data_IF_259433372572
#
_entry.id   IF_259433372572
#
_cell.length_a   1.000
_cell.length_b   1.000
_cell.length_c   1.000
_cell.angle_alpha   90.00
_cell.angle_beta   90.00
_cell.angle_gamma   90.00
#
_symmetry.space_group_name_H-M   'P 1'
#
loop_
_entity.id
_entity.type
_entity.pdbx_description
1 polymer ?
#
# COMPACT_ATOMS: atom_id res chain seq x y z
N UNK A 1 -1.48 16.31 7.56
CA UNK A 1 -2.96 16.05 7.89
C UNK A 1 -2.93 14.83 9.03
N UNK A 2 -1.48 13.55 8.72
CA UNK A 2 -1.92 13.14 9.97
C UNK A 2 -0.19 13.01 10.65
N UNK A 3 -0.09 12.88 11.25
CA UNK A 3 1.20 12.83 12.28
C UNK A 3 1.32 12.10 13.13
N UNK A 4 2.30 10.99 13.32
CA UNK A 4 2.32 10.08 14.53
C UNK A 4 3.86 10.81 14.99
N UNK A 5 4.58 10.26 15.93
CA UNK A 5 5.49 10.70 16.83
C UNK A 5 5.34 9.33 18.00
N UNK A 6 6.41 8.33 17.37
CA UNK A 6 7.14 7.05 18.27
C UNK A 6 5.46 6.47 18.63
N UNK A 7 4.36 6.30 17.81
CA UNK A 7 2.94 5.50 17.87
C UNK A 7 3.48 4.12 18.29
N UNK A 8 3.10 3.56 19.55
CA UNK A 8 3.24 1.90 19.46
C UNK A 8 1.99 1.31 20.24
N UNK A 9 1.96 0.48 19.52
CA UNK A 9 0.48 -0.52 20.05
C UNK A 9 1.16 -2.42 20.29
N UNK A 10 0.97 -2.33 21.56
CA UNK A 10 0.60 -3.75 21.92
C UNK A 10 -0.13 -4.71 22.41
N UNK A 11 -0.55 -6.04 22.31
CA UNK A 11 -1.46 -6.80 22.85
C UNK A 11 -0.75 -7.92 23.12
N UNK A 12 -0.82 -7.92 24.74
CA UNK A 12 -0.23 -8.83 25.67
C UNK A 12 0.86 -8.83 25.48
N UNK A 13 1.82 -9.73 25.15
CA UNK A 13 3.18 -9.98 24.69
C UNK A 13 3.28 -9.25 23.10
N UNK A 14 2.27 -9.35 22.69
CA UNK A 14 2.24 -8.94 21.19
C UNK A 14 2.70 -7.82 20.52
N UNK A 15 3.71 -7.09 20.00
CA UNK A 15 4.03 -5.51 19.62
C UNK A 15 3.38 -5.90 18.28
N UNK A 16 2.09 -4.75 17.83
CA UNK A 16 1.70 -4.88 17.22
C UNK A 16 2.33 -3.68 15.74
N UNK A 17 2.58 -2.43 16.41
CA UNK A 17 3.11 -1.48 15.57
C UNK A 17 4.38 -0.94 17.23
N UNK A 18 5.23 -0.68 16.64
CA UNK A 18 6.63 0.03 17.17
C UNK A 18 7.23 1.25 16.51
N UNK A 19 7.24 2.27 17.25
CA UNK A 19 7.75 3.46 17.03
C UNK A 19 7.49 4.13 15.67
N UNK A 20 6.45 4.04 15.27
CA UNK A 20 6.00 4.25 13.93
C UNK A 20 5.65 6.10 13.97
N UNK A 21 6.73 6.57 12.83
CA UNK A 21 6.95 7.95 13.04
C UNK A 21 6.55 8.17 11.35
N UNK A 22 5.00 8.83 11.50
CA UNK A 22 4.82 9.56 10.00
C UNK A 22 4.27 11.17 9.92
N UNK A 23 4.61 11.56 8.25
CA UNK A 23 4.11 12.71 8.38
C UNK A 23 3.47 12.79 7.14
N UNK A 24 2.09 12.67 6.86
CA UNK A 24 1.42 12.63 5.69
C UNK A 24 0.80 14.19 5.09
N UNK A 25 1.04 14.90 4.50
CA UNK A 25 0.25 16.08 3.88
C UNK A 25 -1.23 15.81 3.31
N UNK A 26 -1.83 16.66 3.20
CA UNK A 26 -3.20 17.13 2.58
C UNK A 26 -3.20 17.17 1.20
N UNK A 27 -4.33 16.39 0.42
CA UNK A 27 -4.41 15.86 -0.52
C UNK A 27 -3.29 14.84 -1.04
N UNK A 28 -2.76 14.44 -0.47
CA UNK A 28 -1.68 13.39 -0.82
C UNK A 28 -2.27 11.47 -1.10
N UNK A 29 -2.01 10.59 -1.92
CA UNK A 29 -2.60 9.72 -1.36
C UNK A 29 -0.89 8.88 -0.98
N UNK A 30 -0.91 8.13 0.27
CA UNK A 30 -0.41 7.50 1.30
C UNK A 30 -0.13 5.88 0.91
N UNK A 31 0.34 5.12 0.49
CA UNK A 31 0.42 3.97 0.35
C UNK A 31 1.13 3.48 1.38
N UNK A 32 0.17 2.45 2.46
CA UNK A 32 1.01 2.11 3.81
C UNK A 32 1.28 0.36 3.09
N UNK A 33 2.66 -0.12 3.12
CA UNK A 33 2.79 -1.41 2.21
C UNK A 33 3.38 -2.19 3.38
N UNK A 34 2.72 -3.17 3.36
CA UNK A 34 3.74 -4.48 4.49
C UNK A 34 3.34 -5.97 3.92
N UNK A 35 3.72 -7.17 4.59
CA UNK A 35 3.14 -8.39 4.56
C UNK A 35 1.82 -8.44 5.73
N UNK A 36 1.36 -9.73 5.75
CA UNK A 36 0.15 -9.68 6.69
C UNK A 36 0.74 -9.99 7.65
N UNK A 37 0.04 -9.22 8.71
CA UNK A 37 0.15 -9.19 10.31
C UNK A 37 2.09 -8.22 10.77
N UNK A 38 1.81 -7.00 9.51
CA UNK A 38 3.07 -6.29 9.84
C UNK A 38 2.61 -5.03 10.50
N UNK A 39 1.20 -5.42 11.03
CA UNK A 39 0.51 -3.85 11.43
C UNK A 39 -0.24 -2.99 11.03
N UNK A 40 -0.15 -2.95 9.50
CA UNK A 40 -0.90 -2.18 8.55
C UNK A 40 -2.17 -2.02 8.89
N UNK A 41 -3.53 -3.04 9.41
CA UNK A 41 -5.02 -2.34 9.73
C UNK A 41 -4.88 -2.24 11.11
N UNK A 42 -3.76 -2.31 12.24
CA UNK A 42 -3.60 -1.93 13.46
C UNK A 42 -3.04 -0.28 13.55
N UNK A 43 -2.90 0.00 12.48
CA UNK A 43 -1.84 1.33 12.23
C UNK A 43 -3.39 2.23 12.23
N UNK A 44 -4.17 1.66 11.47
CA UNK A 44 -5.29 2.68 10.84
C UNK A 44 -6.41 2.94 11.90
N UNK A 45 -6.71 1.31 12.87
CA UNK A 45 -7.31 1.35 13.79
C UNK A 45 -7.44 2.37 15.08
N UNK A 46 -5.90 2.58 15.11
CA UNK A 46 -5.43 3.52 15.72
C UNK A 46 -5.42 5.25 15.53
N UNK A 47 -5.64 5.25 13.89
CA UNK A 47 -5.27 6.80 13.51
C UNK A 47 -6.79 6.90 13.20
N UNK A 48 -8.11 6.41 12.70
CA UNK A 48 -9.29 6.26 13.09
C UNK A 48 -9.98 6.15 14.17
N UNK A 49 -9.11 6.69 15.28
CA UNK A 49 -9.36 6.08 16.78
C UNK A 49 -10.69 5.07 16.75
N UNK A 50 -10.61 4.14 16.62
CA UNK A 50 -11.26 2.48 16.78
C UNK A 50 -10.32 1.99 17.90
N UNK A 51 -8.90 2.42 18.22
CA UNK A 51 -8.48 1.79 18.81
C UNK A 51 -7.34 2.96 19.82
N UNK A 52 -6.93 2.54 20.99
CA UNK A 52 -6.07 3.34 21.88
C UNK A 52 -4.60 3.14 21.42
N UNK A 53 -3.72 4.02 21.50
CA UNK A 53 -2.49 3.67 21.62
C UNK A 53 -2.10 3.02 23.02
N UNK A 54 -0.43 2.23 22.66
CA UNK A 54 -0.61 2.31 23.97
C UNK A 54 0.49 3.20 24.69
N UNK A 55 1.40 3.38 23.42
CA UNK A 55 1.87 4.89 23.93
C UNK A 55 2.48 6.07 22.47
N UNK A 56 3.18 6.81 22.89
CA UNK A 56 3.18 7.74 22.14
C UNK A 56 2.58 8.56 21.64
N UNK A 57 2.25 9.05 20.28
CA UNK A 57 1.21 10.78 20.04
C UNK A 57 0.98 9.92 18.58
N UNK A 58 -0.66 10.29 18.06
CA UNK A 58 -1.12 10.58 16.54
C UNK A 58 -2.33 11.64 16.96
N UNK A 59 -2.01 12.22 15.91
CA UNK A 59 -2.62 13.44 15.38
C UNK A 59 -3.17 13.03 13.76
N UNK A 60 -4.49 13.50 13.56
CA UNK A 60 -5.24 13.51 12.63
C UNK A 60 -6.81 14.52 12.35
N UNK A 61 -6.31 15.24 11.69
CA UNK A 61 -6.91 16.82 11.33
C UNK A 61 -6.69 17.34 12.31
N UNK A 62 -5.31 17.55 12.85
CA UNK A 62 -5.54 18.42 14.13
C UNK A 62 -5.85 17.85 15.40
N UNK A 63 -6.19 16.51 15.23
CA UNK A 63 -7.21 15.84 16.60
C UNK A 63 -5.80 14.84 17.33
N UNK A 64 -5.99 15.15 18.16
CA UNK A 64 -5.29 14.17 19.00
C UNK A 64 -6.56 12.24 19.09
N UNK A 65 -5.52 11.21 18.74
CA UNK A 65 -6.51 10.27 18.21
C UNK A 65 -7.10 10.03 19.97
N UNK A 66 -6.39 9.66 20.60
CA UNK A 66 -6.60 9.32 22.39
C UNK A 66 -7.80 10.50 23.16
N UNK A 67 -7.27 11.47 22.72
CA UNK A 67 -8.55 12.64 23.32
C UNK A 67 -9.84 12.70 22.73
N UNK A 68 -9.28 12.88 20.96
CA UNK A 68 -10.68 13.34 20.10
C UNK A 68 -11.03 12.22 19.43
N UNK A 69 -11.71 10.77 19.58
CA UNK A 69 -12.00 9.77 18.75
C UNK A 69 -13.30 10.19 17.98
N UNK A 70 -14.11 10.92 18.93
CA UNK A 70 -15.58 11.04 17.90
C UNK A 70 -15.17 12.03 16.91
N UNK A 71 -14.36 12.86 17.64
CA UNK A 71 -14.37 13.71 16.80
C UNK A 71 -13.44 13.56 15.32
N UNK A 72 -12.66 12.71 15.46
CA UNK A 72 -11.84 12.82 14.24
C UNK A 72 -12.85 11.91 13.47
N UNK A 73 -13.72 10.43 14.35
CA UNK A 73 -14.69 9.61 13.22
C UNK A 73 -15.44 10.60 12.37
N UNK A 74 -16.08 11.64 12.40
CA UNK A 74 -16.42 12.49 11.99
C UNK A 74 -16.00 13.19 11.04
N UNK A 75 -15.13 13.16 10.88
CA UNK A 75 -14.04 13.84 9.64
C UNK A 75 -13.07 12.98 8.71
N UNK A 76 -13.31 11.85 8.78
CA UNK A 76 -12.68 10.75 8.19
C UNK A 76 -13.57 9.76 7.98
N UNK A 77 -13.34 9.15 6.16
CA UNK A 77 -13.84 7.92 5.69
C UNK A 77 -13.05 6.55 6.27
N UNK A 78 -13.77 5.85 6.53
CA UNK A 78 -13.19 4.96 7.02
C UNK A 78 -13.90 3.14 5.67
N UNK A 79 -13.17 2.48 4.90
CA UNK A 79 -13.28 1.27 4.11
C UNK A 79 -13.13 0.25 4.86
N UNK A 80 -12.94 -0.44 6.10
CA UNK A 80 -12.84 -1.95 6.29
C UNK A 80 -12.46 -3.25 5.27
N UNK A 81 -11.14 -3.99 5.35
CA UNK A 81 -10.85 -4.69 4.75
C UNK A 81 -11.78 -6.01 4.59
N UNK A 82 -12.53 -6.69 5.34
CA UNK A 82 -13.84 -6.94 5.28
C UNK A 82 -15.37 -6.19 5.30
N UNK A 83 -15.88 -6.45 3.74
CA UNK A 83 -17.66 -5.61 3.91
C UNK A 83 -18.02 -6.28 5.29
N UNK A 84 -18.13 -4.81 5.92
CA UNK A 84 -18.82 -4.34 7.21
C UNK A 84 -20.54 -3.51 6.97
N UNK A 85 -21.09 -3.95 5.62
CA UNK A 85 -22.15 -3.07 5.68
C UNK A 85 -23.23 -4.19 6.03
N UNK A 86 -24.53 -3.37 6.07
CA UNK A 86 -25.83 -4.40 6.21
C UNK A 86 -26.20 -5.15 4.56
N UNK A 87 -25.75 -6.61 4.57
CA UNK A 87 -25.65 -7.60 3.47
C UNK A 87 -27.13 -7.39 3.27
N UNK A 88 -28.58 -7.48 4.01
CA UNK A 88 -30.26 -7.70 3.67
C UNK A 88 -30.89 -6.06 3.27
N UNK A 89 -29.73 -4.75 3.56
CA UNK A 89 -30.25 -3.71 2.84
C UNK A 89 -29.52 -3.24 1.63
N UNK A 90 -30.78 -3.05 0.98
CA UNK A 90 -30.16 -2.42 -0.19
C UNK A 90 -29.15 -1.29 -0.61
N UNK A 91 -28.33 -0.94 -1.34
CA UNK A 91 -27.45 -0.09 -1.54
C UNK A 91 -27.60 1.28 -1.13
N UNK A 92 -29.36 1.71 -1.15
CA UNK A 92 -29.81 2.70 -0.86
C UNK A 92 -29.92 3.02 0.95
N UNK A 93 -30.27 2.21 0.90
CA UNK A 93 -30.99 2.20 2.57
C UNK A 93 -29.38 1.99 3.12
N UNK A 94 -28.39 1.08 2.78
CA UNK A 94 -27.04 1.12 3.51
C UNK A 94 -26.49 2.77 3.58
N UNK A 95 -26.74 3.51 2.00
CA UNK A 95 -26.50 4.70 2.24
C UNK A 95 -27.30 5.78 3.16
N UNK A 96 -28.57 5.71 3.06
CA UNK A 96 -29.17 6.80 3.81
C UNK A 96 -29.16 6.43 5.33
N UNK A 97 -28.76 5.00 5.76
CA UNK A 97 -28.34 4.58 7.13
C UNK A 97 -27.08 5.34 7.58
N UNK A 98 -26.27 5.20 7.04
CA UNK A 98 -24.65 6.24 7.32
C UNK A 98 -25.07 7.33 6.98
N UNK A 99 -25.71 7.99 5.96
CA UNK A 99 -25.80 9.68 5.79
C UNK A 99 -26.39 10.39 7.14
N UNK A 100 -27.58 9.28 7.39
CA UNK A 100 -28.30 9.85 8.96
C UNK A 100 -27.39 9.72 9.91
N UNK A 101 -26.31 8.44 10.50
CA UNK A 101 -25.90 8.41 11.05
C UNK A 101 -24.90 9.69 11.44
N UNK A 102 -24.29 10.45 10.12
CA UNK A 102 -23.60 11.88 9.56
C UNK A 102 -23.84 12.81 9.96
N UNK A 103 -25.49 13.06 10.45
CA UNK A 103 -26.29 13.93 9.90
C UNK A 103 -26.62 15.00 9.17
N UNK A 104 -26.04 13.55 7.90
CA UNK A 104 -26.59 14.22 6.11
C UNK A 104 -28.13 13.96 6.22
N UNK A 105 -28.86 15.26 6.00
CA UNK A 105 -30.25 14.50 6.25
C UNK A 105 -30.81 15.65 5.46
N UNK A 106 -32.51 15.69 5.02
CA UNK A 106 -32.95 16.35 4.73
C UNK A 106 -32.78 16.97 2.77
N UNK A 107 -33.31 17.65 2.35
CA UNK A 107 -32.96 17.91 0.83
C UNK A 107 -31.30 18.12 0.44
N UNK A 108 -30.62 18.51 1.16
CA UNK A 108 -29.16 18.78 1.00
C UNK A 108 -28.44 17.46 1.17
N UNK A 109 -29.09 16.67 2.06
CA UNK A 109 -28.61 15.19 2.38
C UNK A 109 -28.92 14.48 0.85
N UNK A 110 -30.52 14.63 0.73
CA UNK A 110 -30.47 13.92 -0.37
C UNK A 110 -30.05 13.94 -1.67
N UNK A 111 -29.52 15.54 -1.96
CA UNK A 111 -28.54 16.02 -3.63
C UNK A 111 -26.98 15.08 -2.84
N UNK A 112 -26.64 15.15 -1.75
CA UNK A 112 -25.29 14.66 -1.62
C UNK A 112 -25.45 13.28 -2.14
N UNK A 113 -25.99 12.42 -1.21
CA UNK A 113 -26.36 10.90 -2.05
C UNK A 113 -26.17 10.69 -3.27
N UNK A 114 -27.12 11.24 -3.74
CA UNK A 114 -27.11 11.01 -5.08
C UNK A 114 -25.52 11.43 -5.69
N UNK A 115 -25.09 12.70 -5.46
CA UNK A 115 -23.96 12.81 -6.27
C UNK A 115 -22.42 11.98 -6.04
N UNK A 116 -22.82 11.34 -4.55
CA UNK A 116 -21.75 9.79 -4.07
C UNK A 116 -22.00 9.06 -5.49
N UNK A 117 -23.61 8.25 -5.22
CA UNK A 117 -23.96 7.63 -6.34
C UNK A 117 -23.68 7.51 -7.24
N UNK A 118 -22.92 8.42 -7.70
CA UNK A 118 -22.84 8.78 -9.86
C UNK A 118 -21.06 8.82 -9.35
N UNK A 119 -20.72 9.77 -8.46
CA UNK A 119 -19.18 10.03 -8.40
C UNK A 119 -19.17 7.98 -8.42
N UNK A 120 -19.32 7.33 -7.57
CA UNK A 120 -18.33 6.02 -6.96
C UNK A 120 -19.27 4.80 -8.54
N UNK A 121 -20.16 5.57 -9.19
CA UNK A 121 -20.76 4.97 -10.43
C UNK A 121 -21.31 3.44 -10.24
N UNK A 122 -22.60 3.70 -8.91
CA UNK A 122 -23.34 2.37 -8.56
C UNK A 122 -24.66 2.56 -8.45
N UNK A 123 -24.89 3.54 -9.42
CA UNK A 123 -26.60 4.02 -9.31
C UNK A 123 -27.26 2.70 -9.81
N UNK A 124 -27.15 1.94 -10.95
CA UNK A 124 -27.62 0.57 -11.20
C UNK A 124 -28.25 -0.53 -10.45
N UNK A 125 -27.39 -0.07 -9.17
CA UNK A 125 -27.24 -1.31 -8.57
C UNK A 125 -28.33 -0.86 -6.83
N UNK A 126 -28.59 0.44 -7.03
CA UNK A 126 -29.32 1.15 -5.90
C UNK A 126 -30.63 0.82 -5.13
N UNK A 127 -31.34 -0.48 -5.88
CA UNK A 127 -31.83 -1.41 -5.24
C UNK A 127 -31.69 -2.62 -5.28
N UNK A 128 -30.57 -3.11 -5.25
CA UNK A 128 -29.82 -4.35 -4.99
C UNK A 128 -29.83 -4.62 -3.93
N UNK A 129 -30.22 -5.68 -2.88
CA UNK A 129 -29.62 -6.08 -1.57
C UNK A 129 -27.92 -6.10 -1.47
N UNK A 130 -27.20 -5.72 -0.28
CA UNK A 130 -25.68 -5.63 -0.11
C UNK A 130 -25.10 -7.44 -0.65
N UNK A 131 -26.09 -8.72 -0.05
CA UNK A 131 -25.98 -9.75 -0.54
C UNK A 131 -25.59 -9.80 -2.19
N UNK A 132 -26.78 -9.40 -2.79
CA UNK A 132 -26.78 -10.02 -3.97
C UNK A 132 -25.70 -8.74 -5.01
N UNK A 133 -24.95 -8.09 -4.39
CA UNK A 133 -23.48 -7.45 -5.16
C UNK A 133 -21.90 -8.63 -4.87
N UNK A 134 -21.51 -8.13 -6.16
CA UNK A 134 -19.75 -8.86 -6.53
C UNK A 134 -19.21 -7.82 -5.40
N UNK A 135 -18.36 -8.83 -4.90
CA UNK A 135 -16.95 -8.38 -4.11
C UNK A 135 -16.37 -6.72 -4.34
N UNK A 136 -16.48 -6.58 -5.50
CA UNK A 136 -15.80 -4.92 -6.23
C UNK A 136 -17.12 -4.53 -6.12
N UNK A 137 -18.29 -4.71 -6.64
CA UNK A 137 -19.64 -3.61 -6.11
C UNK A 137 -19.86 -3.50 -4.10
N UNK A 138 -19.32 -4.59 -3.55
CA UNK A 138 -19.61 -4.47 -2.19
C UNK A 138 -18.60 -2.99 -1.76
N UNK A 139 -17.34 -3.24 -2.44
CA UNK A 139 -16.16 -2.47 -2.25
C UNK A 139 -16.77 -0.56 -2.53
N UNK A 140 -17.37 -0.63 -3.78
CA UNK A 140 -18.40 0.55 -4.06
C UNK A 140 -19.36 1.39 -3.33
N UNK A 141 -19.81 0.43 -2.97
CA UNK A 141 -20.81 0.47 -1.57
C UNK A 141 -20.25 0.48 0.02
N UNK A 142 -19.12 0.24 0.14
CA UNK A 142 -18.57 1.10 1.35
C UNK A 142 -17.53 2.24 1.38
N UNK A 143 -17.28 2.66 0.00
CA UNK A 143 -16.64 3.92 -0.54
C UNK A 143 -17.75 5.08 -0.22
N UNK A 144 -18.82 4.32 -1.27
CA UNK A 144 -20.32 5.37 -0.90
C UNK A 144 -20.65 6.01 0.46
N UNK A 145 -20.56 4.89 0.96
CA UNK A 145 -21.08 5.33 2.56
C UNK A 145 -19.70 5.97 3.44
N UNK A 146 -18.39 5.95 3.44
CA UNK A 146 -17.61 6.62 3.43
C UNK A 146 -16.99 7.75 2.88
N UNK A 147 -17.91 8.11 1.61
CA UNK A 147 -17.40 9.79 1.73
C UNK A 147 -18.70 10.47 1.72
N UNK A 148 -20.47 9.92 2.14
CA UNK A 148 -21.66 10.58 2.62
C UNK A 148 -20.91 11.81 3.23
N UNK A 149 -20.44 11.82 3.94
CA UNK A 149 -20.25 13.24 5.01
C UNK A 149 -18.79 13.69 4.51
N UNK A 150 -18.67 13.82 3.35
CA UNK A 150 -17.58 14.80 3.11
C UNK A 150 -16.39 14.84 3.58
N UNK A 151 -15.48 13.67 4.13
CA UNK A 151 -14.36 13.51 4.65
C UNK A 151 -13.24 13.89 4.31
N UNK A 152 -12.24 14.36 5.41
CA UNK A 152 -10.97 15.38 5.11
C UNK A 152 -10.13 14.35 4.31
N UNK A 153 -10.12 13.55 4.95
CA UNK A 153 -8.89 12.02 4.89
C UNK A 153 -10.36 10.60 4.76
N UNK A 154 -9.71 9.88 4.15
CA UNK A 154 -10.54 8.29 3.79
C UNK A 154 -9.57 7.28 3.81
N UNK A 155 -9.48 6.45 5.24
CA UNK A 155 -8.31 5.29 5.15
C UNK A 155 -9.10 3.82 4.48
N UNK A 156 -8.74 3.42 3.84
CA UNK A 156 -9.03 2.51 3.10
C UNK A 156 -8.04 1.09 3.20
N UNK A 157 -8.90 0.06 3.78
CA UNK A 157 -7.75 -1.25 4.58
C UNK A 157 -7.63 -2.29 3.54
N UNK A 158 -6.80 -2.30 2.76
CA UNK A 158 -6.95 -2.98 1.68
C UNK A 158 -7.96 -3.34 0.90
N UNK A 159 -8.00 -2.01 -0.12
CA UNK A 159 -9.68 -1.63 -0.88
C UNK A 159 -9.86 -2.66 -1.77
N UNK A 160 -8.45 -3.40 -2.75
CA UNK A 160 -8.33 -3.84 -3.95
C UNK A 160 -8.59 -5.76 -3.63
N UNK A 161 -8.45 -5.98 -2.52
CA UNK A 161 -7.51 -7.38 -2.43
C UNK A 161 -9.08 -8.06 -3.20
N UNK A 162 -10.08 -8.39 -3.06
CA UNK A 162 -10.97 -8.75 -3.79
C UNK A 162 -11.55 -8.84 -5.11
N UNK A 163 -10.98 -7.78 -5.80
CA UNK A 163 -11.42 -7.14 -7.02
C UNK A 163 -10.47 -8.61 -8.74
N UNK A 164 -11.41 -8.05 -9.35
CA UNK A 164 -10.50 -8.14 -10.75
C UNK A 164 -9.69 -7.27 -11.52
N UNK A 165 -8.73 -7.61 -12.17
CA UNK A 165 -7.68 -6.72 -12.34
C UNK A 165 -8.26 -5.05 -13.46
N UNK A 166 -9.60 -5.04 -14.04
CA UNK A 166 -10.59 -3.79 -14.51
C UNK A 166 -11.21 -3.11 -13.50
N UNK A 167 -11.91 -3.95 -12.60
CA UNK A 167 -12.46 -3.62 -10.94
C UNK A 167 -11.12 -2.65 -10.57
N UNK A 168 -10.27 -3.58 -10.29
CA UNK A 168 -9.25 -2.81 -9.52
C UNK A 168 -8.91 -1.45 -10.02
N UNK A 169 -8.01 -1.23 -11.38
CA UNK A 169 -8.36 -0.33 -12.01
C UNK A 169 -9.06 0.79 -11.78
N UNK A 170 -10.14 0.67 -12.27
CA UNK A 170 -11.77 1.84 -12.30
C UNK A 170 -11.58 2.23 -10.74
N UNK A 171 -11.41 1.37 -10.09
CA UNK A 171 -11.60 1.86 -8.46
C UNK A 171 -10.17 2.79 -8.06
N UNK A 172 -9.02 3.09 -8.71
CA UNK A 172 -8.01 3.63 -8.64
C UNK A 172 -8.21 4.53 -9.11
N UNK A 173 -8.84 4.73 -10.03
CA UNK A 173 -9.25 6.14 -11.18
C UNK A 173 -10.33 7.02 -10.44
N UNK A 174 -10.93 6.30 -9.56
CA UNK A 174 -11.90 6.43 -8.99
C UNK A 174 -10.95 7.44 -7.75
N UNK A 175 -10.48 6.53 -6.63
CA UNK A 175 -8.90 7.19 -6.04
C UNK A 175 -8.29 8.56 -6.47
N UNK A 176 -8.14 8.28 -7.49
CA UNK A 176 -7.45 9.61 -8.17
C UNK A 176 -8.60 10.69 -8.12
N UNK A 177 -9.40 10.60 -8.69
CA UNK A 177 -10.68 12.06 -8.71
C UNK A 177 -10.93 12.11 -7.26
N UNK A 178 -11.02 11.48 -6.42
CA UNK A 178 -10.90 12.06 -5.07
C UNK A 178 -9.82 13.12 -4.55
N UNK A 179 -8.69 12.11 -4.79
CA UNK A 179 -7.27 13.11 -4.23
C UNK A 179 -6.80 14.20 -5.19
N UNK A 180 -7.72 14.51 -6.22
CA UNK A 180 -7.37 15.98 -6.84
C UNK A 180 -8.49 16.47 -6.91
N UNK A 181 -9.27 16.69 -5.94
CA UNK A 181 -10.68 16.97 -5.52
C UNK A 181 -10.11 17.27 -3.74
N UNK A 182 -8.83 17.46 -3.43
CA UNK A 182 -8.38 17.12 -2.20
C UNK A 182 -8.71 16.01 -0.89
N UNK A 183 -9.33 15.47 -1.26
CA UNK A 183 -9.53 14.47 -0.28
C UNK A 183 -7.88 13.85 -0.07
N UNK A 184 -7.53 13.81 1.04
CA UNK A 184 -6.14 12.79 1.49
C UNK A 184 -6.74 11.30 1.53
N UNK A 185 -5.82 10.01 1.05
CA UNK A 185 -6.28 9.09 0.98
C UNK A 185 -5.29 8.51 1.41
N UNK A 186 -5.52 7.61 2.65
CA UNK A 186 -4.58 6.31 3.27
C UNK A 186 -4.82 5.18 2.87
N UNK A 187 -4.48 4.31 1.84
CA UNK A 187 -4.52 3.22 1.23
C UNK A 187 -3.58 2.02 2.12
N UNK A 188 -3.55 0.88 2.36
CA UNK A 188 -3.47 -0.45 2.84
C UNK A 188 -3.21 -0.82 1.85
N UNK A 189 -2.15 -1.44 1.45
CA UNK A 189 -2.16 -2.63 0.55
C UNK A 189 -0.75 -3.61 0.39
N UNK A 190 -0.86 -4.72 -0.02
CA UNK A 190 0.25 -5.84 -0.40
C UNK A 190 0.90 -5.51 -1.61
N UNK A 191 0.43 -5.03 -2.51
CA UNK A 191 0.40 -5.11 -4.57
C UNK A 191 1.39 -3.92 -4.44
N UNK A 192 2.50 -4.25 -5.31
CA UNK A 192 3.58 -3.15 -5.47
C UNK A 192 3.26 -2.45 -6.57
N UNK A 193 2.26 -2.79 -7.62
CA UNK A 193 1.89 -1.75 -8.76
C UNK A 193 0.81 -0.66 -7.88
N UNK A 194 0.17 -0.83 -6.81
CA UNK A 194 -0.64 0.06 -6.66
C UNK A 194 0.31 1.04 -5.75
N UNK A 195 1.33 0.55 -5.02
CA UNK A 195 2.16 1.28 -4.34
C UNK A 195 2.55 2.54 -5.51
N UNK A 196 2.95 2.05 -6.64
CA UNK A 196 3.57 3.21 -7.14
C UNK A 196 2.94 3.74 -8.00
N UNK A 197 1.52 4.20 -7.50
CA UNK A 197 0.70 4.67 -7.64
C UNK A 197 0.32 6.12 -7.01
N UNK A 198 0.91 5.46 -5.63
CA UNK A 198 0.87 6.87 -4.54
C UNK A 198 1.43 7.79 -4.62
N UNK A 199 1.33 9.15 -4.29
CA UNK A 199 2.51 10.38 -3.89
C UNK A 199 3.50 9.72 -2.72
N UNK A 200 3.16 8.97 -2.33
CA UNK A 200 4.11 8.68 -0.79
C UNK A 200 3.79 7.44 -0.41
N UNK A 201 5.07 6.23 -0.05
CA UNK A 201 4.56 5.10 0.19
C UNK A 201 5.68 5.29 2.06
N UNK A 202 4.88 4.10 2.41
CA UNK A 202 5.70 3.86 3.56
C UNK A 202 5.70 2.29 3.84
N UNK A 203 6.76 1.67 3.84
CA UNK A 203 6.80 0.11 4.27
C UNK A 203 7.10 -0.08 5.62
N UNK A 204 6.01 -1.07 6.16
CA UNK A 204 6.13 -1.70 7.43
C UNK A 204 5.89 -3.37 7.50
N UNK A 205 7.46 -3.49 8.36
CA UNK A 205 7.64 -4.79 8.36
C UNK A 205 8.34 -5.28 10.00
N UNK A 206 7.45 -6.57 10.38
CA UNK A 206 7.37 -6.68 11.79
C UNK A 206 7.08 -5.45 12.83
N UNK A 207 6.32 -5.50 12.71
CA UNK A 207 5.40 -3.89 13.66
C UNK A 207 6.46 -2.88 13.23
N UNK A 208 7.57 -2.31 12.58
CA UNK A 208 8.53 -1.41 12.48
C UNK A 208 8.25 -0.80 10.93
N UNK A 209 8.56 1.10 10.88
CA UNK A 209 8.34 1.23 9.65
C UNK A 209 10.27 1.46 9.05
N UNK A 210 10.16 0.48 7.92
CA UNK A 210 11.86 0.57 7.46
C UNK A 210 11.74 1.66 6.63
N UNK A 211 10.94 2.21 5.93
CA UNK A 211 11.33 3.30 4.97
C UNK A 211 9.72 4.00 4.40
N UNK A 212 10.04 5.36 4.23
CA UNK A 212 8.76 6.38 3.93
C UNK A 212 9.30 7.15 2.90
N UNK A 213 8.56 7.35 1.95
CA UNK A 213 9.04 8.46 0.61
C UNK A 213 8.06 7.87 -0.24
N UNK A 214 8.66 9.17 -1.50
CA UNK A 214 8.05 8.91 -2.56
C UNK A 214 8.41 7.92 -3.32
N UNK A 215 7.65 7.44 -4.32
CA UNK A 215 8.39 6.10 -4.87
C UNK A 215 9.81 6.27 -5.58
N UNK A 216 9.84 6.85 -6.61
CA UNK A 216 10.65 7.51 -7.23
C UNK A 216 11.97 7.87 -6.21
N UNK A 217 11.88 8.36 -4.96
CA UNK A 217 13.02 9.02 -4.01
C UNK A 217 13.59 7.35 -3.66
N UNK A 218 12.48 6.67 -2.95
CA UNK A 218 12.60 5.00 -2.84
C UNK A 218 13.60 4.48 -3.73
N UNK A 219 13.41 4.14 -5.04
CA UNK A 219 14.37 3.62 -5.68
C UNK A 219 15.79 4.14 -6.32
N UNK A 220 16.29 5.41 -5.46
CA UNK A 220 17.33 6.17 -5.31
C UNK A 220 18.44 6.10 -4.32
N UNK A 221 17.38 4.94 -3.33
CA UNK A 221 18.67 5.23 -2.06
C UNK A 221 19.62 4.15 -2.13
N UNK A 222 20.46 4.83 -1.25
CA UNK A 222 21.88 3.95 -1.56
C UNK A 222 22.14 2.86 -1.44
N UNK A 223 21.17 2.31 -0.40
CA UNK A 223 21.34 0.84 -0.31
C UNK A 223 20.70 -0.09 -0.78
N UNK A 224 20.05 0.30 -2.04
CA UNK A 224 19.09 -0.40 -2.85
C UNK A 224 20.04 -0.12 -3.85
N UNK A 225 20.20 0.96 -4.61
CA UNK A 225 21.23 0.68 -5.24
C UNK A 225 22.52 0.44 -5.75
N UNK A 226 23.09 0.30 -4.47
CA UNK A 226 24.71 -0.37 -4.33
C UNK A 226 25.66 0.57 -4.71
N UNK A 227 26.91 0.84 -3.78
CA UNK A 227 28.12 1.32 -4.31
C UNK A 227 29.10 0.40 -5.45
N UNK A 228 28.75 1.28 -6.88
CA UNK A 228 29.61 0.42 -7.79
C UNK A 228 28.78 -0.71 -8.38
N UNK A 229 27.82 -0.62 -8.23
CA UNK A 229 26.68 -1.77 -9.03
C UNK A 229 25.69 -1.17 -9.76
N UNK A 230 25.05 -2.09 -10.89
CA UNK A 230 24.33 -1.78 -11.75
C UNK A 230 23.74 -2.84 -11.85
N UNK A 231 21.87 -2.79 -12.05
CA UNK A 231 21.08 -3.53 -12.88
C UNK A 231 20.79 -3.78 -14.05
N UNK A 232 20.91 -5.39 -14.02
CA UNK A 232 20.25 -5.27 -15.18
C UNK A 232 19.37 -6.31 -15.41
N UNK A 233 18.32 -6.65 -16.87
CA UNK A 233 17.31 -7.15 -16.85
C UNK A 233 18.06 -8.27 -17.84
N UNK A 234 17.90 -9.86 -17.75
CA UNK A 234 18.29 -10.60 -18.32
C UNK A 234 16.98 -11.62 -18.62
N UNK A 235 16.89 -10.78 -20.49
CA UNK A 235 15.73 -12.32 -20.47
C UNK A 235 16.05 -13.41 -21.43
N UNK A 236 16.10 -14.64 -21.07
CA UNK A 236 16.86 -15.75 -21.10
C UNK A 236 16.35 -17.31 -20.84
N UNK A 237 16.17 -18.17 -22.11
CA UNK A 237 16.01 -19.74 -21.92
C UNK A 237 17.13 -20.43 -21.84
N UNK A 238 16.93 -21.64 -20.81
CA UNK A 238 15.63 -21.67 -20.20
C UNK A 238 15.79 -20.98 -18.89
N UNK A 239 14.50 -20.68 -18.48
CA UNK A 239 14.70 -19.31 -17.33
C UNK A 239 15.56 -19.66 -15.89
N UNK A 240 14.85 -20.72 -15.41
CA UNK A 240 15.00 -21.42 -14.28
C UNK A 240 16.39 -21.84 -14.17
N UNK A 241 16.83 -22.52 -15.37
CA UNK A 241 18.57 -23.00 -15.25
C UNK A 241 19.72 -22.00 -15.70
N UNK A 242 18.86 -21.10 -16.14
CA UNK A 242 19.74 -19.82 -16.15
C UNK A 242 20.50 -19.22 -15.29
N UNK A 243 19.24 -18.84 -13.84
CA UNK A 243 19.41 -18.59 -12.66
C UNK A 243 21.11 -19.24 -11.64
N UNK A 244 21.04 -20.09 -11.83
CA UNK A 244 22.03 -20.75 -11.28
C UNK A 244 23.19 -20.47 -11.65
N UNK A 245 23.56 -20.82 -12.97
CA UNK A 245 24.65 -20.54 -13.69
C UNK A 245 25.19 -18.54 -14.25
N UNK A 246 24.14 -17.77 -13.98
CA UNK A 246 24.60 -16.39 -13.50
C UNK A 246 24.99 -15.99 -12.65
N UNK A 247 24.14 -16.74 -11.36
CA UNK A 247 24.46 -16.38 -9.99
C UNK A 247 25.66 -17.22 -9.84
N UNK A 248 26.32 -18.06 -10.50
CA UNK A 248 27.80 -18.81 -10.19
C UNK A 248 29.13 -17.46 -11.05
N UNK A 249 28.80 -16.55 -11.51
CA UNK A 249 29.71 -15.59 -12.03
C UNK A 249 29.95 -14.62 -10.74
N UNK A 250 31.82 -14.57 -10.73
CA UNK A 250 32.39 -13.95 -9.56
C UNK A 250 31.45 -12.42 -9.66
N UNK A 251 31.53 -11.59 -10.64
CA UNK A 251 31.00 -10.39 -10.42
C UNK A 251 29.69 -10.16 -10.68
N UNK A 252 28.90 -11.35 -10.12
CA UNK A 252 27.73 -11.31 -9.76
C UNK A 252 26.78 -11.28 -8.29
N UNK A 253 27.14 -10.32 -7.74
CA UNK A 253 26.32 -9.57 -6.28
C UNK A 253 24.80 -10.96 -5.99
N UNK A 254 23.92 -10.31 -6.86
CA UNK A 254 22.47 -11.24 -6.81
C UNK A 254 21.86 -11.63 -8.40
N UNK A 255 21.29 -12.26 -7.89
CA UNK A 255 20.00 -12.53 -9.24
C UNK A 255 18.78 -12.87 -8.98
N UNK A 256 17.86 -12.23 -8.88
CA UNK A 256 16.30 -12.56 -9.08
C UNK A 256 15.61 -12.87 -9.90
N UNK A 257 14.68 -13.83 -10.24
CA UNK A 257 13.61 -14.02 -11.28
C UNK A 257 12.08 -12.66 -11.24
N UNK A 258 12.13 -12.34 -11.82
CA UNK A 258 11.04 -11.60 -11.77
C UNK A 258 10.45 -11.66 -13.41
N UNK A 259 9.37 -12.31 -13.32
CA UNK A 259 8.13 -12.79 -14.62
C UNK A 259 9.12 -13.87 -15.09
N UNK A 260 9.33 -13.11 -16.37
CA UNK A 260 9.73 -14.27 -17.25
C UNK A 260 11.48 -13.68 -17.60
N UNK A 261 12.21 -12.86 -16.67
CA UNK A 261 13.54 -12.18 -16.91
C UNK A 261 14.05 -12.48 -15.02
N UNK A 262 15.63 -12.49 -15.73
CA UNK A 262 16.28 -12.26 -14.50
C UNK A 262 16.71 -11.02 -14.27
N UNK A 263 16.90 -10.62 -13.02
CA UNK A 263 17.44 -8.86 -12.47
C UNK A 263 18.60 -9.25 -11.81
N UNK A 264 19.95 -9.46 -12.49
CA UNK A 264 21.34 -9.70 -12.73
C UNK A 264 21.62 -7.98 -11.55
N UNK A 265 22.24 -8.13 -10.64
CA UNK A 265 23.19 -6.91 -9.79
C UNK A 265 24.44 -7.58 -10.11
N UNK A 266 25.22 -6.65 -10.71
CA UNK A 266 26.93 -6.93 -10.84
C UNK A 266 27.40 -5.54 -10.78
N UNK A 267 28.77 -5.49 -10.80
CA UNK A 267 29.29 -4.27 -10.80
C UNK A 267 29.67 -3.44 -12.03
N UNK A 268 30.03 -2.00 -11.94
CA UNK A 268 29.52 -1.20 -12.67
C UNK A 268 30.92 -1.33 -13.86
N UNK A 269 32.13 -2.23 -13.37
CA UNK A 269 33.56 -2.06 -13.99
C UNK A 269 33.32 -3.26 -15.19
N UNK A 270 31.71 -4.04 -15.26
CA UNK A 270 31.64 -4.90 -15.70
C UNK A 270 30.62 -4.48 -17.40
N UNK A 271 30.57 -4.47 -18.28
CA UNK A 271 30.15 -4.50 -19.22
C UNK A 271 28.72 -5.06 -19.65
N UNK A 272 27.75 -4.94 -19.84
CA UNK A 272 26.60 -5.92 -20.79
C UNK A 272 26.86 -6.52 -21.80
N UNK A 273 28.21 -6.53 -22.70
CA UNK A 273 28.77 -7.74 -23.77
C UNK A 273 29.82 -8.41 -23.11
N UNK A 274 30.09 -7.99 -22.01
CA UNK A 274 30.77 -9.37 -21.06
C UNK A 274 30.07 -10.17 -20.55
N UNK A 275 28.88 -9.81 -19.52
CA UNK A 275 27.90 -10.20 -19.21
C UNK A 275 27.13 -11.13 -20.19
N UNK A 276 27.06 -11.07 -21.15
CA UNK A 276 26.53 -11.46 -21.95
C UNK A 276 27.60 -12.26 -22.83
N UNK A 277 27.99 -12.43 -23.33
CA UNK A 277 29.27 -12.92 -23.99
C UNK A 277 29.55 -14.47 -22.92
N UNK A 278 29.88 -14.19 -21.32
CA UNK A 278 29.83 -14.83 -20.60
C UNK A 278 28.49 -16.21 -19.62
N UNK A 279 27.55 -15.41 -19.96
CA UNK A 279 25.74 -15.78 -19.98
C UNK A 279 26.35 -17.01 -20.67
N UNK A 280 26.29 -16.68 -22.34
CA UNK A 280 26.05 -17.51 -23.80
C UNK A 280 27.23 -18.85 -23.61
N UNK A 281 28.42 -18.27 -23.01
CA UNK A 281 29.53 -19.41 -22.78
C UNK A 281 29.02 -20.51 -22.03
N UNK A 282 28.43 -20.10 -20.93
CA UNK A 282 27.09 -21.32 -19.87
C UNK A 282 26.35 -21.94 -20.70
N UNK A 283 26.11 -21.23 -22.20
CA UNK A 283 25.17 -22.50 -22.80
C UNK A 283 23.61 -21.93 -22.58
N UNK A 284 23.46 -20.69 -22.07
CA UNK A 284 22.22 -19.88 -21.97
C UNK A 284 21.81 -19.15 -23.14
N UNK A 285 20.55 -19.44 -23.62
CA UNK A 285 20.12 -18.13 -25.04
C UNK A 285 19.31 -17.32 -24.40
N UNK A 286 20.57 -16.16 -24.71
CA UNK A 286 20.00 -14.75 -24.22
C UNK A 286 18.99 -14.23 -25.48
N UNK A 287 18.26 -13.76 -24.85
CA UNK A 287 17.38 -12.89 -26.02
C UNK A 287 17.15 -11.29 -25.69
N UNK A 288 17.71 -10.75 -24.73
CA UNK A 288 17.60 -9.10 -24.49
C UNK A 288 18.42 -8.89 -23.27
N UNK A 289 19.15 -8.33 -23.06
CA UNK A 289 20.00 -7.78 -21.96
C UNK A 289 19.52 -6.06 -21.78
N UNK A 290 19.32 -5.62 -21.08
CA UNK A 290 19.49 -3.71 -20.70
C UNK A 290 19.89 -3.63 -19.37
N UNK A 291 20.25 -2.47 -19.07
CA UNK A 291 20.31 -1.66 -17.47
C UNK A 291 18.41 -1.27 -17.22
N UNK A 292 18.33 -1.46 -16.05
CA UNK A 292 17.40 -1.37 -15.44
C UNK A 292 16.93 -0.64 -13.99
N UNK A 293 16.38 0.34 -13.92
CA UNK A 293 16.15 1.23 -12.84
C UNK A 293 15.78 -0.21 -11.57
N UNK A 294 15.95 0.27 -10.28
CA UNK A 294 15.39 -1.09 -8.95
C UNK A 294 13.85 -0.47 -9.34
N UNK A 295 13.02 -1.79 -9.15
CA UNK A 295 11.49 -1.65 -8.80
C UNK A 295 11.29 -1.42 -7.25
N UNK A 296 10.07 -0.83 -6.79
CA UNK A 296 9.96 -0.96 -5.62
C UNK A 296 10.08 -2.18 -5.08
N UNK A 297 9.97 -3.53 -5.57
CA UNK A 297 9.62 -4.95 -4.90
C UNK A 297 11.40 -5.21 -4.93
N UNK A 298 12.27 -4.47 -5.56
CA UNK A 298 13.66 -4.47 -5.09
C UNK A 298 13.87 -4.14 -4.19
N UNK A 299 13.38 -2.60 -4.30
CA UNK A 299 13.51 -1.35 -3.02
C UNK A 299 13.20 -2.44 -1.40
N UNK A 300 12.16 -3.11 -1.16
CA UNK A 300 11.59 -3.77 0.02
C UNK A 300 12.40 -4.77 0.29
N UNK A 301 12.64 -5.60 -1.06
CA UNK A 301 13.53 -6.96 -0.54
C UNK A 301 14.47 -6.56 0.02
N UNK A 302 14.95 -5.81 -0.84
CA UNK A 302 16.84 -5.34 -0.38
C UNK A 302 16.60 -4.75 1.37
N UNK A 303 16.03 -3.82 1.55
CA UNK A 303 15.86 -3.34 3.02
C UNK A 303 15.13 -4.23 3.88
N UNK A 304 14.14 -4.90 3.48
CA UNK A 304 13.67 -5.98 4.47
C UNK A 304 14.71 -7.14 4.98
N UNK A 305 15.46 -7.50 3.63
CA UNK A 305 16.92 -8.31 4.16
C UNK A 305 18.30 -7.70 5.03
N UNK A 306 18.51 -6.23 4.35
CA UNK A 306 19.07 -5.70 5.62
C UNK A 306 18.33 -5.46 6.83
N UNK A 307 17.62 -5.35 7.43
CA UNK A 307 16.47 -5.02 8.58
C UNK A 307 16.55 -6.45 9.27
N UNK A 308 16.56 -7.96 8.46
CA UNK A 308 16.65 -8.91 8.84
C UNK A 308 18.27 -9.31 9.67
N UNK A 309 19.00 -8.76 8.59
CA UNK A 309 20.65 -8.97 9.29
C UNK A 309 21.14 -7.90 10.30
N UNK A 310 20.62 -6.95 10.88
CA UNK A 310 20.75 -6.07 11.53
C UNK A 310 20.04 -6.61 13.16
N UNK A 311 18.89 -6.83 12.74
CA UNK A 311 18.48 -7.58 13.93
C UNK A 311 18.95 -9.13 14.70
N UNK A 312 19.73 -9.69 13.82
CA UNK A 312 20.45 -10.89 14.21
C UNK A 312 21.71 -10.22 14.74
N UNK A 313 21.91 -9.60 14.27
CA UNK A 313 23.12 -8.97 14.91
C UNK A 313 23.34 -8.64 16.09
N UNK A 314 22.36 -7.76 17.00
CA UNK A 314 21.33 -7.60 17.71
C UNK A 314 21.32 -8.37 19.07
N UNK A 315 20.81 -9.67 18.16
CA UNK A 315 20.68 -11.12 19.03
C UNK A 315 21.76 -11.18 19.27
N UNK A 316 22.77 -11.74 18.71
CA UNK A 316 24.04 -12.35 18.86
C UNK A 316 24.38 -11.75 19.89
N UNK A 317 24.62 -10.47 20.23
CA UNK A 317 24.95 -9.97 20.95
C UNK A 317 24.81 -9.67 22.09
N UNK A 318 24.01 -9.82 22.58
CA UNK A 318 23.14 -10.18 23.70
C UNK A 318 23.00 -11.28 24.59
#
# INVERSE_FOLDING_TARGET
VIRTEHLYRRFGEKVAVADLNLCIERGEIYGFLGPNGSGKSTTIKMLCGLLAPTSGLARVTGLDVAQDPERIRSRIGYMPQKFSLYEDLTVRENLDFYAELYGVVGKAGQVRKNEVIELVGIGRFEKYLGRQLSGGWKQRLALCCALVHQPEIIFLDEPTASMDPVARRQLWDLLFTLASSGVTLFVTTHYMDEAERCSSVGYIYNSRLIVSGGPDELKKIRAVVGENTTRVEVVCRPLVASFNKIKALEYVSDVTIFGQALHVIMGTDISLSTLEADIRARGVQVQSLREIEPSLEDVFVTLTRLSVEEERQQVGQA
#
